data_IF_243211549703
#
_entry.id   IF_243211549703
#
_cell.length_a   1.000
_cell.length_b   1.000
_cell.length_c   1.000
_cell.angle_alpha   90.00
_cell.angle_beta   90.00
_cell.angle_gamma   90.00
#
_symmetry.space_group_name_H-M   'P 1'
#
loop_
_entity.id
_entity.type
_entity.pdbx_description
1 polymer ?
#
# COMPACT_ATOMS: atom_id res chain seq x y z
N UNK A 1 21.65 -7.72 -55.54
CA UNK A 1 20.89 -9.34 -54.56
C UNK A 1 20.41 -8.49 -53.67
N UNK A 2 19.27 -7.35 -53.90
CA UNK A 2 18.91 -6.59 -52.44
C UNK A 2 17.44 -6.36 -52.60
N UNK A 3 16.84 -7.09 -53.03
CA UNK A 3 15.07 -7.02 -53.34
C UNK A 3 14.33 -7.59 -52.54
N UNK A 4 14.80 -8.68 -51.22
CA UNK A 4 13.86 -9.41 -50.68
C UNK A 4 13.98 -8.89 -49.22
N UNK A 5 14.86 -8.76 -48.55
CA UNK A 5 14.71 -8.36 -47.26
C UNK A 5 13.45 -7.21 -46.64
N UNK A 6 13.08 -6.50 -47.63
CA UNK A 6 12.00 -5.64 -47.13
C UNK A 6 10.39 -6.32 -46.59
N UNK A 7 9.94 -7.37 -47.33
CA UNK A 7 8.88 -8.12 -47.13
C UNK A 7 8.90 -8.79 -45.51
N UNK A 8 10.00 -9.28 -45.03
CA UNK A 8 9.25 -9.56 -43.71
C UNK A 8 9.58 -8.31 -42.50
N UNK A 9 9.94 -7.34 -42.67
CA UNK A 9 9.84 -5.84 -42.28
C UNK A 9 8.61 -4.92 -41.68
N UNK A 10 8.01 -5.65 -42.99
CA UNK A 10 6.58 -5.02 -43.06
C UNK A 10 5.43 -6.15 -42.55
N UNK A 11 5.84 -7.37 -42.59
CA UNK A 11 4.60 -8.15 -42.10
C UNK A 11 4.74 -8.17 -39.92
N UNK A 12 6.12 -7.62 -40.29
CA UNK A 12 6.37 -7.80 -38.12
C UNK A 12 5.90 -6.50 -37.90
N UNK A 13 5.73 -5.45 -38.77
CA UNK A 13 5.07 -4.01 -38.40
C UNK A 13 3.61 -3.94 -38.30
N UNK A 14 2.68 -5.19 -38.80
CA UNK A 14 1.46 -5.22 -39.19
C UNK A 14 0.94 -6.20 -38.26
N UNK A 15 1.69 -6.26 -37.16
CA UNK A 15 1.41 -7.75 -36.12
C UNK A 15 1.69 -7.07 -35.00
N UNK A 16 1.16 -5.74 -34.76
CA UNK A 16 1.16 -4.88 -33.38
C UNK A 16 -0.76 -5.62 -33.43
N UNK A 17 -0.90 -6.84 -33.16
CA UNK A 17 -2.48 -6.54 -32.14
C UNK A 17 -2.57 -5.94 -31.54
N UNK A 18 -3.87 -4.89 -31.54
CA UNK A 18 -4.10 -4.07 -30.47
C UNK A 18 -4.17 -4.76 -28.98
N UNK A 19 -3.48 -4.90 -28.62
CA UNK A 19 -3.16 -5.67 -27.10
C UNK A 19 -4.07 -4.54 -26.44
N UNK A 20 -5.29 -5.20 -26.05
CA UNK A 20 -6.38 -3.85 -25.02
C UNK A 20 -6.20 -4.71 -23.74
N UNK A 21 -5.43 -3.74 -23.29
CA UNK A 21 -5.67 -3.98 -22.13
C UNK A 21 -6.26 -2.51 -20.73
N UNK A 22 -7.33 -3.08 -20.01
CA UNK A 22 -7.57 -2.08 -18.83
C UNK A 22 -6.62 -1.94 -17.73
N UNK A 23 -6.27 -0.91 -17.43
CA UNK A 23 -5.66 -0.42 -16.82
C UNK A 23 -6.01 0.67 -15.35
N UNK A 24 -5.69 -0.04 -13.61
CA UNK A 24 -6.27 1.46 -12.98
C UNK A 24 -5.21 1.92 -12.32
N UNK A 25 -5.49 3.33 -11.64
CA UNK A 25 -4.78 3.16 -10.32
C UNK A 25 -5.49 2.93 -8.97
N UNK A 26 -3.77 2.30 -8.55
CA UNK A 26 -4.27 1.69 -7.00
C UNK A 26 -4.31 2.61 -5.84
N UNK A 27 -5.39 2.29 -4.84
CA UNK A 27 -5.62 3.45 -3.39
C UNK A 27 -4.25 1.99 -2.19
N UNK A 28 -3.83 3.45 -2.19
CA UNK A 28 -2.99 3.26 -0.99
C UNK A 28 -4.06 2.54 0.28
N UNK A 29 -3.38 1.78 1.18
CA UNK A 29 -4.28 0.93 2.18
C UNK A 29 -4.82 1.85 3.23
N UNK A 30 -4.61 2.88 3.23
CA UNK A 30 -4.99 3.40 4.17
C UNK A 30 -6.54 3.93 3.91
N UNK A 31 -6.49 4.47 2.44
CA UNK A 31 -7.58 4.81 1.93
C UNK A 31 -8.65 4.12 1.94
N UNK A 32 -7.72 2.49 1.47
CA UNK A 32 -9.02 1.49 1.41
C UNK A 32 -9.79 1.05 2.78
N UNK A 33 -8.78 1.40 3.61
CA UNK A 33 -9.79 1.11 5.27
C UNK A 33 -10.40 2.14 5.58
N UNK A 34 -10.07 3.58 5.68
CA UNK A 34 -11.06 4.27 5.89
C UNK A 34 -12.44 4.30 4.66
N UNK A 35 -12.51 4.18 3.60
CA UNK A 35 -13.24 4.29 2.77
C UNK A 35 -14.18 2.85 2.74
N UNK A 36 -14.08 1.87 3.31
CA UNK A 36 -14.68 0.67 3.99
C UNK A 36 -15.59 0.62 4.86
N UNK A 37 -17.00 0.05 5.09
CA UNK A 37 -17.79 0.57 6.35
C UNK A 37 -17.73 -0.70 7.06
N UNK A 38 -17.00 -1.95 6.87
CA UNK A 38 -16.99 -3.22 7.64
C UNK A 38 -15.88 -4.04 7.33
N UNK A 39 -15.30 -4.53 8.19
CA UNK A 39 -14.12 -5.61 7.89
C UNK A 39 -14.73 -6.96 8.45
N UNK A 40 -14.54 -8.34 7.02
CA UNK A 40 -15.23 -9.55 7.48
C UNK A 40 -14.14 -10.68 7.13
N UNK A 41 -14.25 -11.62 7.29
CA UNK A 41 -13.77 -13.01 6.70
C UNK A 41 -14.71 -13.69 5.74
N UNK A 42 -14.70 -13.84 4.91
CA UNK A 42 -15.51 -14.54 4.25
C UNK A 42 -15.03 -15.86 3.06
N UNK A 43 -15.60 -16.30 2.90
CA UNK A 43 -15.68 -17.58 2.00
C UNK A 43 -16.65 -17.41 0.31
N UNK A 44 -15.42 -17.18 -0.60
CA UNK A 44 -15.53 -16.95 -1.85
C UNK A 44 -16.39 -17.78 -2.79
N UNK A 45 -17.47 -17.62 -3.32
CA UNK A 45 -18.70 -18.32 -4.18
C UNK A 45 -18.54 -17.90 -5.84
N UNK A 46 -18.42 -19.06 -7.10
CA UNK A 46 -18.76 -18.26 -7.84
C UNK A 46 -20.85 -17.52 -8.07
N UNK A 47 -21.12 -16.60 -8.03
CA UNK A 47 -22.34 -16.57 -8.20
C UNK A 47 -22.88 -17.10 -10.00
N UNK A 48 -22.34 -17.66 -10.78
CA UNK A 48 -22.93 -18.14 -11.87
C UNK A 48 -22.44 -16.93 -13.01
N UNK A 49 -22.54 -15.44 -12.67
CA UNK A 49 -22.23 -14.34 -13.15
C UNK A 49 -21.22 -14.01 -13.12
N UNK A 50 -20.34 -13.72 -14.20
CA UNK A 50 -18.55 -13.15 -14.89
C UNK A 50 -18.63 -11.64 -13.62
N UNK A 51 -19.35 -10.98 -13.76
CA UNK A 51 -19.68 -9.40 -13.37
C UNK A 51 -19.74 -9.88 -11.39
N UNK A 52 -20.00 -10.56 -10.98
CA UNK A 52 -20.27 -10.95 -9.68
C UNK A 52 -19.86 -11.79 -8.62
N UNK A 53 -19.19 -11.29 -7.59
CA UNK A 53 -18.78 -12.95 -6.82
C UNK A 53 -19.81 -12.37 -5.97
N UNK A 54 -20.05 -14.06 -5.29
CA UNK A 54 -20.58 -14.28 -3.34
C UNK A 54 -20.07 -14.13 -2.54
N UNK A 55 -19.90 -13.72 -1.42
CA UNK A 55 -19.63 -14.16 -0.31
C UNK A 55 -20.19 -14.95 0.71
N UNK A 56 -19.36 -15.67 1.22
CA UNK A 56 -20.30 -16.47 2.87
C UNK A 56 -19.66 -15.81 3.63
N UNK A 57 -20.44 -14.75 4.63
CA UNK A 57 -19.42 -14.02 5.66
C UNK A 57 -19.58 -15.43 6.95
N UNK A 58 -18.35 -15.56 7.07
CA UNK A 58 -18.05 -16.58 8.36
C UNK A 58 -17.85 -15.57 9.44
N UNK A 59 -17.03 -14.55 9.41
CA UNK A 59 -16.70 -13.67 10.41
C UNK A 59 -17.23 -12.08 10.12
N UNK A 60 -17.04 -11.14 11.06
CA UNK A 60 -17.76 -9.94 11.27
C UNK A 60 -16.43 -9.56 12.45
N UNK A 61 -15.93 -8.68 11.64
CA UNK A 61 -14.22 -8.55 12.38
C UNK A 61 -14.26 -7.14 13.22
N UNK A 62 -15.11 -6.27 11.94
CA UNK A 62 -15.19 -4.79 12.58
C UNK A 62 -16.10 -4.13 11.88
N UNK A 63 -16.80 -3.31 12.29
CA UNK A 63 -17.69 -2.10 11.28
C UNK A 63 -19.18 -2.54 11.86
N UNK A 64 -20.02 -1.75 10.89
CA UNK A 64 -21.42 -1.88 11.56
C UNK A 64 -21.96 -3.56 11.30
N UNK A 65 -22.76 -3.67 12.57
CA UNK A 65 -23.87 -4.74 12.41
C UNK A 65 -25.44 -4.99 12.55
N UNK A 66 -26.19 -5.78 12.56
CA UNK A 66 -26.02 -6.98 11.27
C UNK A 66 -25.42 -7.26 9.99
N UNK A 67 -24.33 -7.45 9.42
CA UNK A 67 -23.90 -8.54 8.03
C UNK A 67 -25.12 -9.37 7.82
N UNK A 68 -25.41 -9.19 6.21
CA UNK A 68 -26.13 -10.50 5.68
C UNK A 68 -25.05 -11.69 5.50
N UNK A 69 -25.86 -13.12 6.18
CA UNK A 69 -24.50 -14.34 5.67
C UNK A 69 -24.16 -14.48 4.31
N UNK A 70 -24.95 -13.67 3.28
CA UNK A 70 -24.45 -13.85 2.25
C UNK A 70 -24.27 -12.70 1.60
N UNK A 71 -23.60 -12.15 0.74
CA UNK A 71 -23.20 -11.09 0.43
C UNK A 71 -22.53 -10.75 -1.05
N UNK A 72 -23.13 -9.97 -1.84
CA UNK A 72 -22.49 -9.68 -3.27
C UNK A 72 -21.54 -8.45 -3.57
N UNK A 73 -20.25 -8.82 -4.21
CA UNK A 73 -19.51 -7.59 -4.36
C UNK A 73 -19.74 -7.17 -6.24
N UNK A 74 -20.76 -6.41 -5.94
CA UNK A 74 -20.85 -6.34 -7.95
C UNK A 74 -20.06 -4.71 -7.61
N UNK A 75 -19.05 -4.09 -7.43
CA UNK A 75 -18.67 -2.60 -7.76
C UNK A 75 -17.23 -2.57 -7.28
N UNK A 76 -16.43 -1.44 -7.62
CA UNK A 76 -15.24 -0.99 -7.00
C UNK A 76 -15.33 0.55 -6.76
N UNK A 77 -15.22 0.51 -5.27
CA UNK A 77 -15.92 2.44 -5.15
C UNK A 77 -14.41 3.20 -5.05
N UNK A 78 -13.24 2.68 -5.38
CA UNK A 78 -12.06 3.34 -5.54
C UNK A 78 -11.39 3.34 -7.45
N UNK A 79 -12.05 2.38 -7.27
CA UNK A 79 -11.56 2.44 -9.43
C UNK A 79 -11.68 3.61 -10.14
N UNK A 80 -10.50 3.54 -10.75
CA UNK A 80 -9.81 4.87 -11.43
C UNK A 80 -9.16 4.21 -12.80
N UNK A 81 -9.95 4.05 -13.73
CA UNK A 81 -9.18 3.93 -15.35
C UNK A 81 -7.91 4.87 -15.92
N UNK A 82 -6.89 4.16 -15.90
CA UNK A 82 -5.52 5.07 -16.74
C UNK A 82 -5.90 4.64 -17.93
N UNK A 83 -6.73 3.38 -18.49
CA UNK A 83 -6.85 2.97 -19.74
C UNK A 83 -7.73 2.07 -20.07
N UNK A 84 -8.67 2.39 -20.91
CA UNK A 84 -9.67 0.96 -21.31
C UNK A 84 -9.71 0.96 -22.84
N UNK A 85 -9.51 -0.43 -23.33
CA UNK A 85 -9.58 -0.52 -24.49
C UNK A 85 -10.07 -1.94 -24.73
N UNK A 86 -11.05 -2.80 -23.79
CA UNK A 86 -11.51 -4.40 -24.20
C UNK A 86 -12.94 -4.34 -22.62
N UNK A 87 -12.43 -5.75 -22.02
CA UNK A 87 -13.83 -6.19 -22.08
C UNK A 87 -14.06 -6.37 -20.56
N UNK A 88 -13.97 -4.15 -20.18
CA UNK A 88 -14.19 -3.84 -18.54
C UNK A 88 -13.15 -4.43 -17.75
N UNK A 89 -13.27 -4.11 -16.37
CA UNK A 89 -12.94 -4.38 -14.91
C UNK A 89 -13.28 -5.79 -14.51
N UNK A 90 -12.57 -6.51 -14.64
CA UNK A 90 -12.78 -7.97 -13.88
C UNK A 90 -12.40 -8.39 -12.43
N UNK A 91 -13.25 -9.08 -11.63
CA UNK A 91 -12.86 -9.20 -10.13
C UNK A 91 -11.49 -10.17 -10.19
N UNK A 92 -10.42 -10.14 -9.62
CA UNK A 92 -9.38 -11.23 -8.94
C UNK A 92 -9.55 -12.00 -8.31
N UNK A 93 -10.30 -12.49 -8.15
CA UNK A 93 -11.00 -13.70 -6.67
C UNK A 93 -10.66 -14.92 -7.33
N UNK A 94 -10.94 -15.49 -8.82
CA UNK A 94 -10.85 -16.21 -9.37
C UNK A 94 -9.57 -17.50 -8.55
N UNK A 95 -10.30 -18.31 -8.18
CA UNK A 95 -9.32 -19.64 -7.41
C UNK A 95 -9.06 -18.90 -5.75
N UNK A 96 -9.67 -18.20 -5.45
CA UNK A 96 -9.39 -18.00 -3.84
C UNK A 96 -10.88 -18.17 -3.32
N UNK A 97 -10.38 -19.58 -2.36
CA UNK A 97 -11.74 -20.15 -1.58
C UNK A 97 -11.51 -18.53 -0.10
N UNK A 98 -10.76 -18.45 0.66
CA UNK A 98 -11.29 -17.56 1.88
C UNK A 98 -10.19 -16.35 1.66
N UNK A 99 -10.81 -15.19 1.90
CA UNK A 99 -10.25 -13.96 1.98
C UNK A 99 -11.12 -13.04 3.44
N UNK A 100 -9.78 -12.01 3.85
CA UNK A 100 -10.33 -11.29 4.36
C UNK A 100 -10.52 -10.30 3.56
N UNK A 101 -11.80 -9.07 3.65
CA UNK A 101 -12.56 -8.33 2.86
C UNK A 101 -12.39 -6.80 3.73
N UNK A 102 -12.25 -5.49 3.33
CA UNK A 102 -12.34 -4.33 3.36
C UNK A 102 -13.85 -4.17 2.42
N UNK A 103 -15.07 -3.90 3.22
CA UNK A 103 -16.35 -3.50 1.98
C UNK A 103 -16.93 -2.26 2.54
N UNK A 104 -17.36 -1.87 1.49
CA UNK A 104 -18.04 -0.54 1.43
C UNK A 104 -19.23 -0.91 1.31
N UNK A 105 -20.19 -0.94 1.62
CA UNK A 105 -21.83 -0.75 2.05
C UNK A 105 -22.30 0.11 0.97
N UNK A 106 -22.81 -0.62 -0.48
CA UNK A 106 -23.61 0.24 -1.12
C UNK A 106 -25.15 0.25 -1.06
N UNK A 107 -25.95 0.65 -2.22
CA UNK A 107 -27.46 0.82 -1.94
C UNK A 107 -27.84 -0.81 -2.31
N UNK A 108 -28.85 -0.90 -1.60
CA UNK A 108 -29.70 -2.17 -1.87
C UNK A 108 -29.21 -3.62 -1.27
N UNK A 109 -28.28 -3.67 -0.15
CA UNK A 109 -27.56 -4.57 0.44
C UNK A 109 -26.58 -4.88 -0.63
N UNK A 110 -26.21 -4.52 -1.24
CA UNK A 110 -24.95 -4.61 -2.25
C UNK A 110 -23.49 -4.36 -1.55
N UNK A 111 -22.52 -4.65 -2.03
CA UNK A 111 -21.09 -4.70 -1.13
C UNK A 111 -20.16 -4.10 -2.49
N UNK A 112 -19.38 -3.36 -1.93
CA UNK A 112 -17.76 -2.56 -3.45
C UNK A 112 -16.70 -2.94 -2.59
N UNK A 113 -15.97 -3.48 -3.26
CA UNK A 113 -14.29 -3.28 -3.07
C UNK A 113 -13.50 -2.25 -3.33
N UNK A 114 -12.26 -2.11 -2.79
CA UNK A 114 -11.58 -0.75 -3.43
C UNK A 114 -12.02 -0.60 -4.89
N UNK A 115 -10.76 -1.68 -5.73
CA UNK A 115 -10.31 -2.22 -6.94
C UNK A 115 -10.71 -3.78 -7.29
N UNK A 116 -10.07 -3.92 -8.11
CA UNK A 116 -10.23 -5.26 -8.75
C UNK A 116 -8.97 -6.20 -7.84
N UNK A 117 -8.04 -5.72 -7.61
CA UNK A 117 -6.79 -6.27 -6.55
C UNK A 117 -6.64 -5.46 -5.00
N UNK A 118 -7.44 -4.91 -4.99
CA UNK A 118 -7.34 -4.09 -3.69
C UNK A 118 -8.38 -4.35 -2.84
N UNK A 119 -8.46 -4.36 -1.33
CA UNK A 119 -9.78 -4.04 -0.69
C UNK A 119 -9.99 -6.01 0.06
N UNK A 120 -9.48 -6.65 -0.46
CA UNK A 120 -9.46 -8.02 0.22
C UNK A 120 -7.78 -8.42 0.15
N UNK A 121 -7.40 -9.38 1.40
CA UNK A 121 -6.42 -10.56 1.38
C UNK A 121 -6.40 -11.66 1.43
N UNK A 122 -6.08 -12.63 0.99
CA UNK A 122 -6.24 -14.07 0.55
C UNK A 122 -5.18 -14.76 1.94
N UNK A 123 -6.49 -15.78 2.14
CA UNK A 123 -5.77 -17.20 2.77
C UNK A 123 -5.54 -17.79 2.55
N UNK A 124 -4.41 -18.65 2.90
CA UNK A 124 -3.72 -19.98 2.70
C UNK A 124 -2.87 -20.30 3.50
N UNK A 125 -3.29 -21.68 3.28
CA UNK A 125 -2.23 -22.52 4.61
C UNK A 125 -1.97 -21.62 6.16
N UNK A 126 -3.61 -21.48 6.73
CA UNK A 126 -3.55 -20.27 7.64
C UNK A 126 -2.53 -19.42 7.48
N UNK A 127 -1.83 -18.95 6.41
CA UNK A 127 -1.01 -17.79 6.79
C UNK A 127 -2.15 -16.56 5.60
N UNK A 128 -2.02 -15.17 6.00
CA UNK A 128 -2.68 -14.22 5.05
C UNK A 128 -1.55 -14.04 3.97
N UNK A 129 -1.53 -13.28 2.67
CA UNK A 129 -1.12 -12.14 1.94
C UNK A 129 -1.70 -10.57 2.18
N UNK A 130 -1.10 -9.86 3.39
CA UNK A 130 -2.02 -9.08 4.04
C UNK A 130 -1.29 -7.97 3.23
N UNK A 131 -2.28 -7.00 3.02
CA UNK A 131 -1.58 -5.37 2.12
C UNK A 131 -1.90 -4.50 3.20
N UNK A 132 -0.55 -4.11 3.65
CA UNK A 132 -0.42 -3.34 4.86
C UNK A 132 -0.01 -1.80 4.46
N UNK A 133 0.17 -2.00 2.96
CA UNK A 133 0.95 -0.48 2.49
C UNK A 133 0.40 0.13 0.96
N UNK A 134 0.58 -1.11 0.26
CA UNK A 134 -0.07 -1.00 -1.04
C UNK A 134 -0.07 -2.48 -1.82
N UNK A 135 -0.96 -2.63 -2.39
CA UNK A 135 -1.62 -4.08 -3.31
C UNK A 135 -0.44 -4.99 -3.90
N UNK A 136 0.80 -4.35 -4.45
CA UNK A 136 1.64 -4.68 -4.96
C UNK A 136 2.59 -5.29 -4.26
N UNK A 137 2.33 -5.03 -2.22
CA UNK A 137 3.74 -5.19 -1.29
C UNK A 137 2.55 -5.83 -0.31
N UNK A 138 2.43 -7.38 -0.25
CA UNK A 138 1.97 -8.26 0.57
C UNK A 138 3.03 -8.52 1.33
N UNK A 139 2.94 -8.82 2.47
CA UNK A 139 3.37 -9.68 3.93
C UNK A 139 2.77 -11.06 4.14
N UNK A 140 2.96 -11.79 4.36
CA UNK A 140 2.64 -13.10 4.49
C UNK A 140 2.66 -13.38 5.92
N UNK A 141 2.01 -13.02 6.51
CA UNK A 141 1.66 -13.51 8.23
C UNK A 141 0.75 -14.14 8.71
N UNK A 142 1.03 -14.88 9.81
CA UNK A 142 0.07 -16.07 10.22
C UNK A 142 -1.73 -15.41 10.39
N UNK A 143 -2.90 -16.06 10.25
CA UNK A 143 -4.12 -15.21 10.26
C UNK A 143 -4.34 -14.44 11.42
N UNK A 144 -4.12 -14.95 12.56
CA UNK A 144 -4.30 -14.76 13.90
C UNK A 144 -3.25 -13.09 14.23
N UNK A 145 -1.92 -13.13 13.41
CA UNK A 145 -1.35 -11.87 13.55
C UNK A 145 -2.66 -10.74 12.66
N UNK A 146 -2.49 -11.40 11.56
CA UNK A 146 -3.70 -10.45 10.64
C UNK A 146 -4.55 -9.77 11.22
N UNK A 147 -5.35 -10.68 12.16
CA UNK A 147 -6.64 -10.10 12.61
C UNK A 147 -6.02 -8.91 14.11
N UNK A 148 -5.46 -9.15 14.74
CA UNK A 148 -4.63 -8.38 15.57
C UNK A 148 -4.13 -7.38 15.32
N UNK A 149 -3.60 -7.42 14.37
CA UNK A 149 -2.94 -5.98 13.47
C UNK A 149 -4.10 -5.08 12.57
N UNK A 150 -4.76 -5.82 11.80
CA UNK A 150 -5.57 -4.97 10.84
C UNK A 150 -7.27 -4.52 11.80
N UNK A 151 -7.29 -5.13 12.64
CA UNK A 151 -8.26 -4.52 13.56
C UNK A 151 -8.20 -3.41 14.20
N UNK A 152 -7.24 -3.06 14.92
CA UNK A 152 -6.70 -1.97 15.36
C UNK A 152 -6.46 -0.77 14.33
N UNK A 153 -5.89 -1.21 13.13
CA UNK A 153 -6.25 -0.18 11.99
C UNK A 153 -7.33 0.67 11.80
N UNK A 154 -8.32 -1.14 11.59
CA UNK A 154 -9.50 -0.44 11.27
C UNK A 154 -10.25 0.37 12.42
N UNK A 155 -10.13 -0.03 13.54
CA UNK A 155 -10.88 0.74 14.66
C UNK A 155 -10.10 2.19 14.68
N UNK A 156 -9.07 2.54 14.75
CA UNK A 156 -8.35 3.88 14.32
C UNK A 156 -8.95 4.13 13.43
N UNK A 157 -9.07 4.27 12.24
CA UNK A 157 -9.26 4.95 11.21
C UNK A 157 -11.46 5.34 11.34
N UNK A 158 -12.01 4.14 12.20
CA UNK A 158 -13.05 4.41 12.41
C UNK A 158 -13.61 5.10 13.54
N UNK A 159 -12.32 5.61 14.07
CA UNK A 159 -12.61 6.28 15.63
C UNK A 159 -13.08 5.22 16.59
N UNK A 160 -13.12 4.04 16.74
CA UNK A 160 -13.15 3.14 17.55
C UNK A 160 -11.82 2.65 18.30
N UNK A 161 -12.25 2.04 19.60
CA UNK A 161 -10.69 1.99 20.72
C UNK A 161 -10.69 0.32 20.01
N UNK A 162 -9.10 0.40 20.02
CA UNK A 162 -8.52 -0.95 20.16
C UNK A 162 -7.89 -1.46 21.68
N UNK A 163 -6.78 -2.33 21.29
CA UNK A 163 -5.87 -2.91 22.63
C UNK A 163 -4.57 -2.03 22.44
N UNK A 164 -4.34 -1.07 22.61
CA UNK A 164 -3.29 -0.43 22.56
C UNK A 164 -1.97 -0.80 23.18
N UNK A 165 -2.66 -2.09 24.58
CA UNK A 165 -1.47 -2.37 25.25
C UNK A 165 -0.77 -3.69 24.33
N UNK A 166 -1.83 -4.20 23.28
CA UNK A 166 -1.47 -5.35 22.54
C UNK A 166 -0.33 -4.85 21.45
N UNK A 167 -0.92 -3.51 20.68
CA UNK A 167 -0.20 -2.97 19.81
C UNK A 167 1.56 -2.95 20.00
N UNK A 168 1.18 -2.06 21.40
CA UNK A 168 2.76 -1.75 21.83
C UNK A 168 3.91 -2.45 22.02
N UNK A 169 3.10 -3.83 22.20
CA UNK A 169 3.83 -4.70 23.17
C UNK A 169 4.33 -5.81 21.51
N UNK A 170 3.74 -5.96 20.92
CA UNK A 170 3.91 -6.18 19.27
C UNK A 170 5.28 -5.14 18.41
N UNK A 171 4.33 -4.13 18.45
CA UNK A 171 5.70 -2.84 17.99
C UNK A 171 7.06 -3.39 18.79
N UNK A 172 7.10 -3.48 20.02
CA UNK A 172 8.49 -3.00 20.76
C UNK A 172 8.53 -4.48 20.61
N UNK A 173 8.71 -5.38 20.37
CA UNK A 173 9.12 -6.68 20.65
C UNK A 173 9.56 -7.04 19.13
N UNK A 174 9.10 -6.50 17.84
CA UNK A 174 9.74 -6.78 16.58
C UNK A 174 10.79 -5.96 16.31
N UNK A 175 10.38 -4.21 16.52
CA UNK A 175 11.21 -2.85 16.30
C UNK A 175 12.40 -2.97 17.06
N UNK A 176 12.91 -3.68 18.31
CA UNK A 176 13.90 -3.76 18.99
C UNK A 176 14.83 -4.52 18.89
N UNK A 177 14.40 -5.74 17.51
CA UNK A 177 15.06 -6.47 16.93
C UNK A 177 15.78 -5.46 15.62
N UNK A 178 17.44 -5.91 15.40
CA UNK A 178 17.84 -5.62 14.12
C UNK A 178 17.07 -5.74 12.96
N UNK A 179 16.98 -5.21 11.60
CA UNK A 179 16.52 -5.27 10.86
C UNK A 179 16.54 -6.61 9.70
N UNK A 180 15.60 -7.29 9.69
CA UNK A 180 16.14 -8.83 9.15
C UNK A 180 15.69 -8.75 7.92
N UNK A 181 16.54 -9.64 7.07
CA UNK A 181 16.43 -10.22 5.43
C UNK A 181 15.15 -10.68 5.14
N UNK A 182 15.93 -11.45 3.87
CA UNK A 182 14.92 -12.39 3.07
C UNK A 182 15.03 -13.85 3.08
N UNK A 183 16.65 -14.19 3.81
CA UNK A 183 16.65 -15.19 4.28
C UNK A 183 15.86 -15.95 4.85
N UNK A 184 15.23 -17.76 4.64
CA UNK A 184 14.58 -18.26 4.88
C UNK A 184 14.47 -18.22 6.38
N UNK A 185 15.33 -18.30 7.52
CA UNK A 185 14.63 -18.43 9.18
C UNK A 185 14.81 -17.26 9.30
N UNK A 186 14.81 -15.51 8.39
CA UNK A 186 14.73 -14.57 8.67
C UNK A 186 13.17 -13.54 7.95
N UNK A 187 12.73 -14.45 7.35
CA UNK A 187 11.32 -13.71 6.28
C UNK A 187 10.50 -14.02 7.26
N UNK A 188 9.96 -14.76 8.34
CA UNK A 188 8.96 -15.02 9.52
C UNK A 188 9.34 -13.12 10.32
N UNK A 189 10.66 -13.09 10.97
CA UNK A 189 10.52 -11.90 11.80
C UNK A 189 10.30 -10.44 10.61
N UNK A 190 11.07 -10.17 9.39
CA UNK A 190 11.13 -9.61 8.18
C UNK A 190 9.63 -9.00 8.18
N UNK A 191 8.23 -10.30 7.96
CA UNK A 191 6.94 -9.49 7.59
C UNK A 191 6.78 -9.00 9.20
N UNK A 192 6.65 -9.33 10.12
CA UNK A 192 6.24 -8.89 11.69
C UNK A 192 7.41 -7.57 11.43
N UNK A 193 8.32 -7.11 11.31
CA UNK A 193 8.82 -6.05 11.02
C UNK A 193 8.16 -5.26 10.29
N UNK A 194 7.96 -5.45 9.27
CA UNK A 194 7.19 -4.89 7.94
C UNK A 194 5.73 -4.08 8.71
N UNK A 195 5.07 -5.30 8.81
CA UNK A 195 4.03 -5.14 9.96
C UNK A 195 3.83 -4.36 11.23
N UNK A 196 4.67 -4.69 11.99
CA UNK A 196 4.80 -3.50 13.04
C UNK A 196 5.28 -1.78 12.59
N UNK A 197 5.89 -1.74 11.53
CA UNK A 197 6.41 -0.50 11.29
C UNK A 197 5.25 0.45 10.25
N UNK A 198 4.40 -0.17 9.50
CA UNK A 198 3.24 -0.18 9.03
C UNK A 198 2.04 0.33 10.40
N UNK A 199 1.96 -0.74 11.41
CA UNK A 199 1.27 -0.20 12.68
C UNK A 199 1.32 0.94 12.98
N UNK A 200 2.99 1.23 13.14
CA UNK A 200 2.91 2.60 14.20
C UNK A 200 2.96 3.68 13.50
N UNK A 201 3.04 3.81 11.74
CA UNK A 201 2.45 4.63 10.65
C UNK A 201 0.95 5.14 10.82
N UNK A 202 -0.16 3.83 10.46
CA UNK A 202 -1.36 3.62 10.28
C UNK A 202 -2.05 4.18 11.55
N UNK A 203 -1.14 3.99 12.96
CA UNK A 203 -2.13 4.39 13.92
C UNK A 203 -1.78 5.57 14.90
N UNK A 204 -0.77 6.85 13.64
CA UNK A 204 -0.15 7.50 14.41
C UNK A 204 0.86 7.27 16.27
N UNK A 205 1.65 5.73 16.11
CA UNK A 205 1.91 5.91 16.90
C UNK A 205 3.43 6.49 17.41
N UNK A 206 3.42 7.39 18.39
CA UNK A 206 4.86 8.66 19.05
C UNK A 206 6.04 7.81 19.58
N UNK A 207 6.64 6.76 18.64
CA UNK A 207 7.37 5.84 19.29
C UNK A 207 9.07 6.63 19.41
N UNK A 208 10.38 6.48 20.27
CA UNK A 208 11.93 6.81 20.17
C UNK A 208 12.24 6.52 18.52
N UNK A 209 12.89 7.43 17.67
CA UNK A 209 13.33 7.65 16.84
C UNK A 209 14.40 6.36 16.74
N UNK A 210 14.94 5.93 17.32
CA UNK A 210 15.92 4.79 17.70
C UNK A 210 15.44 3.66 17.64
N UNK A 211 13.86 3.43 17.76
CA UNK A 211 13.61 1.65 17.13
C UNK A 211 13.44 2.06 15.88
N UNK A 212 13.77 2.88 14.97
CA UNK A 212 12.60 3.16 13.55
C UNK A 212 14.46 3.20 12.41
N UNK A 213 15.20 4.35 12.92
CA UNK A 213 16.58 4.69 12.26
C UNK A 213 17.13 3.53 11.93
N UNK A 214 16.97 2.39 12.88
CA UNK A 214 18.04 1.18 11.70
C UNK A 214 17.77 0.58 10.55
N UNK A 215 15.90 0.98 10.53
CA UNK A 215 14.89 0.21 9.16
C UNK A 215 15.29 1.25 8.14
N UNK A 216 15.36 2.51 8.74
CA UNK A 216 15.29 3.79 7.30
C UNK A 216 16.64 3.55 7.24
N UNK A 217 17.47 3.67 8.32
CA UNK A 217 18.86 3.77 7.48
C UNK A 217 19.15 1.98 6.51
N UNK A 218 18.51 1.25 6.78
CA UNK A 218 19.27 0.17 6.37
C UNK A 218 19.52 0.17 4.58
N UNK A 219 20.40 0.48 3.96
CA UNK A 219 20.75 0.31 2.65
C UNK A 219 20.84 -0.62 1.90
N UNK A 220 20.32 -1.68 2.52
CA UNK A 220 20.46 -2.75 1.92
C UNK A 220 19.07 -3.55 1.40
N UNK A 221 17.87 -2.92 2.26
CA UNK A 221 16.64 -3.27 2.17
C UNK A 221 16.08 -2.50 1.74
N UNK A 222 15.29 -1.91 0.48
CA UNK A 222 15.06 -1.28 0.36
C UNK A 222 12.93 -0.89 1.14
N UNK A 223 12.57 -1.90 1.19
CA UNK A 223 11.08 -2.07 2.10
C UNK A 223 11.66 -2.09 3.67
N UNK A 224 12.27 -2.10 4.00
CA UNK A 224 12.81 -1.64 5.28
C UNK A 224 12.96 -0.27 5.36
N UNK A 225 13.43 0.51 4.41
CA UNK A 225 13.53 1.89 4.01
C UNK A 225 12.11 2.83 4.12
N UNK A 226 11.53 1.41 2.79
CA UNK A 226 10.24 2.51 3.26
C UNK A 226 9.18 2.42 3.84
N UNK A 227 9.24 1.49 4.75
CA UNK A 227 8.59 1.46 6.16
C UNK A 227 9.05 1.90 6.90
N UNK A 228 10.65 2.34 6.97
CA UNK A 228 10.94 2.71 8.28
C UNK A 228 10.66 4.21 7.74
N UNK A 229 10.51 4.91 6.77
CA UNK A 229 10.35 6.21 6.55
C UNK A 229 8.80 6.52 6.73
N UNK A 230 7.78 5.78 6.49
CA UNK A 230 6.31 5.96 6.67
C UNK A 230 5.75 5.89 8.28
N UNK A 231 7.09 5.06 8.74
CA UNK A 231 6.96 4.88 10.37
C UNK A 231 7.15 6.03 11.14
N UNK A 232 8.60 6.42 10.70
CA UNK A 232 9.22 7.97 10.94
C UNK A 232 7.85 9.03 11.13
N UNK A 233 7.42 8.97 10.02
CA UNK A 233 6.20 10.67 10.00
C UNK A 233 5.80 10.62 11.23
N UNK A 234 5.22 9.42 12.13
CA UNK A 234 4.94 9.60 13.18
C UNK A 234 5.68 10.07 14.58
N UNK A 235 6.94 9.92 14.06
CA UNK A 235 7.49 10.85 15.38
C UNK A 235 7.81 12.40 15.24
N UNK A 236 6.64 12.81 16.70
CA UNK A 236 6.81 14.50 16.60
C UNK A 236 7.89 15.41 16.97
N UNK A 237 9.05 15.01 16.49
CA UNK A 237 10.08 15.79 16.52
C UNK A 237 11.13 16.00 15.31
N UNK A 238 11.46 17.08 15.09
CA UNK A 238 12.55 18.46 14.33
C UNK A 238 13.27 17.23 13.76
N UNK A 239 13.85 16.72 14.94
CA UNK A 239 15.40 15.65 14.24
C UNK A 239 14.89 14.46 13.41
N UNK A 240 13.76 13.87 14.01
CA UNK A 240 12.92 12.42 12.93
C UNK A 240 12.84 12.93 11.22
N UNK A 241 12.03 14.04 11.32
CA UNK A 241 11.90 14.36 10.23
C UNK A 241 13.16 15.05 9.05
N UNK A 242 14.30 15.70 10.16
CA UNK A 242 15.55 15.33 9.74
C UNK A 242 16.28 14.22 8.98
N UNK A 243 15.86 13.21 9.82
CA UNK A 243 16.52 12.08 8.99
C UNK A 243 15.89 11.90 7.86
N UNK A 244 14.37 11.59 7.89
CA UNK A 244 13.55 11.29 6.74
C UNK A 244 14.68 12.70 5.13
N UNK A 245 14.55 13.92 5.54
CA UNK A 245 15.27 14.87 4.86
C UNK A 245 16.54 14.66 4.18
N UNK A 246 17.30 14.32 4.98
CA UNK A 246 18.82 13.49 5.03
C UNK A 246 18.93 11.69 3.86
N UNK A 247 17.48 11.06 4.25
CA UNK A 247 17.83 10.01 3.55
C UNK A 247 17.24 10.40 1.71
N UNK A 248 15.99 11.61 1.69
CA UNK A 248 16.00 12.37 0.71
C UNK A 248 16.70 12.95 -0.17
N UNK A 249 17.76 13.72 0.36
CA UNK A 249 18.85 13.74 -0.13
C UNK A 249 19.71 13.38 -0.83
N UNK A 250 20.08 11.72 0.02
CA UNK A 250 20.88 10.65 -0.66
C UNK A 250 20.71 10.44 -1.84
N UNK A 251 21.54 10.83 -3.40
CA UNK A 251 21.51 10.53 -4.24
C UNK A 251 22.27 9.32 -4.72
N UNK A 252 22.41 8.42 -3.66
CA UNK A 252 22.71 6.77 -3.57
C UNK A 252 22.04 5.91 -3.74
N UNK A 253 20.89 6.11 -3.03
CA UNK A 253 19.46 5.29 -2.88
C UNK A 253 18.53 5.91 -4.36
N UNK A 254 17.48 4.65 -4.03
CA UNK A 254 16.85 5.07 -5.20
C UNK A 254 15.87 5.90 -5.09
N UNK A 255 15.32 6.66 -6.37
CA UNK A 255 14.37 7.91 -6.10
C UNK A 255 13.18 7.14 -5.38
N UNK A 256 12.43 5.94 -5.38
CA UNK A 256 11.30 5.16 -4.49
C UNK A 256 11.22 5.43 -3.14
N UNK A 257 12.58 5.62 -2.62
CA UNK A 257 13.04 5.20 -1.52
C UNK A 257 13.05 6.71 -0.98
N UNK A 258 14.09 8.06 -1.59
CA UNK A 258 14.06 9.47 -1.56
C UNK A 258 12.72 9.72 -1.89
N UNK A 259 11.30 9.33 -3.13
CA UNK A 259 9.72 10.75 -2.48
C UNK A 259 9.59 9.80 -1.29
N UNK A 260 9.59 8.51 -0.94
CA UNK A 260 8.63 7.86 0.05
C UNK A 260 9.31 8.60 1.52
N UNK A 261 10.45 8.42 1.64
CA UNK A 261 10.78 9.67 2.90
C UNK A 261 10.50 11.28 2.56
N UNK A 262 10.04 11.77 1.68
CA UNK A 262 9.36 13.07 1.14
C UNK A 262 7.91 13.28 1.92
N UNK A 263 7.51 11.96 1.07
CA UNK A 263 5.64 12.01 1.53
C UNK A 263 5.80 12.17 2.72
N UNK A 264 6.48 11.50 3.56
CA UNK A 264 6.65 11.12 4.72
C UNK A 264 7.22 12.04 6.13
N UNK A 265 7.77 13.36 5.43
CA UNK A 265 7.66 14.87 5.78
C UNK A 265 6.22 15.18 6.55
N UNK A 266 6.44 15.63 7.86
CA UNK A 266 5.12 16.40 8.35
C UNK A 266 5.29 17.90 7.95
N UNK A 267 4.31 17.97 7.64
CA UNK A 267 4.08 19.28 7.03
C UNK A 267 4.36 20.71 8.14
N UNK A 268 3.92 20.10 9.23
CA UNK A 268 3.98 21.00 10.51
C UNK A 268 5.66 21.57 10.73
N UNK A 269 6.07 21.20 10.18
CA UNK A 269 7.51 20.76 10.47
C UNK A 269 8.65 21.90 9.70
N UNK A 270 7.93 22.49 8.29
CA UNK A 270 8.73 22.51 7.11
C UNK A 270 9.40 24.00 7.12
N UNK A 271 8.85 24.79 8.39
CA UNK A 271 9.44 26.16 9.12
C UNK A 271 10.86 25.76 9.26
N UNK A 272 11.11 24.96 10.62
CA UNK A 272 12.09 24.06 11.11
C UNK A 272 13.26 23.93 10.02
N UNK A 273 12.92 22.81 9.16
CA UNK A 273 13.38 22.13 7.90
C UNK A 273 13.94 23.05 6.63
N UNK A 274 13.43 24.27 6.82
CA UNK A 274 13.70 25.16 5.47
C UNK A 274 15.24 24.83 4.61
N UNK A 275 16.53 24.97 5.73
CA UNK A 275 17.88 24.61 5.03
C UNK A 275 17.97 23.36 4.27
N UNK A 276 17.39 21.98 4.76
CA UNK A 276 17.30 20.94 4.23
C UNK A 276 16.62 21.09 3.18
N UNK A 277 15.37 21.14 3.12
CA UNK A 277 14.64 21.38 1.92
C UNK A 277 15.09 22.01 0.61
N UNK A 278 15.65 23.20 0.64
CA UNK A 278 16.61 24.08 0.14
C UNK A 278 17.89 23.48 -0.67
N UNK A 279 18.07 22.40 0.20
CA UNK A 279 19.49 21.51 -0.02
C UNK A 279 19.33 20.96 -1.66
N UNK A 280 17.80 19.68 -1.14
CA UNK A 280 17.42 18.94 -2.34
C UNK A 280 16.97 19.39 -3.22
N UNK A 281 16.00 20.77 -3.10
CA UNK A 281 15.26 21.52 -4.46
C UNK A 281 16.48 22.09 -5.38
N UNK A 282 17.61 21.74 -5.20
CA UNK A 282 18.92 22.45 -5.66
C UNK A 282 19.48 21.05 -6.45
N UNK A 283 19.19 19.71 -6.24
CA UNK A 283 19.29 18.30 -6.75
C UNK A 283 18.83 17.61 -7.17
N UNK A 284 17.24 17.99 -7.46
CA UNK A 284 16.64 17.36 -7.69
C UNK A 284 16.32 17.53 -9.63
N UNK A 285 15.97 16.45 -10.10
CA UNK A 285 15.41 16.17 -11.78
C UNK A 285 14.22 15.82 -11.90
N UNK A 286 13.58 16.27 -13.12
CA UNK A 286 12.16 16.41 -13.34
C UNK A 286 12.00 14.85 -13.62
N UNK A 287 13.00 13.98 -13.46
CA UNK A 287 12.60 12.36 -13.72
C UNK A 287 11.54 11.51 -13.25
N UNK A 288 10.19 11.51 -13.44
CA UNK A 288 9.18 10.74 -12.75
C UNK A 288 9.94 8.99 -11.87
N UNK A 289 9.50 9.11 -10.65
CA UNK A 289 9.74 7.28 -10.44
C UNK A 289 9.01 6.32 -10.24
N UNK A 290 9.16 5.17 -10.81
CA UNK A 290 8.29 4.05 -11.39
C UNK A 290 8.45 3.41 -9.71
N UNK A 291 7.63 2.42 -9.39
CA UNK A 291 7.69 1.94 -8.12
C UNK A 291 8.63 0.63 -8.37
N UNK A 292 9.64 0.40 -7.57
CA UNK A 292 11.29 -0.35 -8.08
C UNK A 292 10.72 -1.92 -8.06
N UNK A 293 10.82 -2.77 -8.86
CA UNK A 293 10.47 -4.14 -8.83
C UNK A 293 10.17 -4.89 -10.39
N UNK A 294 10.88 -5.85 -10.64
CA UNK A 294 10.80 -6.38 -12.40
C UNK A 294 9.36 -7.06 -12.19
N UNK A 295 8.49 -7.07 -11.34
CA UNK A 295 6.64 -7.66 -11.16
C UNK A 295 5.72 -6.71 -10.98
N UNK A 296 5.43 -5.23 -11.91
CA UNK A 296 4.26 -4.78 -11.45
C UNK A 296 3.18 -5.86 -12.28
N UNK A 297 2.17 -5.75 -11.93
CA UNK A 297 0.70 -6.40 -12.12
C UNK A 297 1.02 -5.33 -13.38
N UNK A 298 0.99 -5.64 -15.02
CA UNK A 298 1.19 -4.41 -15.95
C UNK A 298 -0.17 -3.51 -16.44
N UNK A 299 -1.61 -4.30 -15.32
CA UNK A 299 -2.77 -3.56 -15.36
C UNK A 299 -2.41 -2.31 -14.65
N UNK A 300 -1.76 -2.43 -13.51
CA UNK A 300 -1.71 -1.32 -12.46
C UNK A 300 -0.85 -0.17 -12.87
N UNK A 301 -1.62 1.47 -13.14
CA UNK A 301 -0.94 2.34 -13.49
C UNK A 301 -0.53 3.06 -12.77
N UNK A 302 -0.84 2.74 -11.42
CA UNK A 302 0.21 4.09 -10.40
C UNK A 302 0.95 4.62 -10.57
N UNK A 303 1.35 6.00 -10.39
CA UNK A 303 2.11 7.04 -10.88
C UNK A 303 2.85 7.78 -9.70
N UNK A 304 3.90 7.34 -9.40
CA UNK A 304 4.45 8.11 -8.47
C UNK A 304 5.32 9.50 -8.44
N UNK A 305 5.02 10.60 -8.11
CA UNK A 305 5.24 11.79 -8.63
C UNK A 305 7.13 11.36 -8.36
N UNK A 306 7.77 12.93 -9.21
CA UNK A 306 9.14 12.50 -9.05
C UNK A 306 9.25 13.66 -7.55
N UNK A 307 10.82 13.26 -7.13
CA UNK A 307 11.26 14.03 -5.85
C UNK A 307 10.51 15.27 -5.75
N UNK A 308 11.11 16.05 -7.30
CA UNK A 308 9.97 17.38 -7.27
C UNK A 308 9.00 17.95 -7.44
N UNK A 309 8.32 17.19 -7.40
CA UNK A 309 6.61 17.02 -7.44
C UNK A 309 5.99 16.66 -6.07
N UNK A 310 6.47 15.77 -5.94
CA UNK A 310 6.83 15.64 -3.99
C UNK A 310 7.22 16.50 -3.01
N UNK A 311 8.34 17.30 -3.18
CA UNK A 311 8.85 18.28 -2.52
C UNK A 311 7.48 19.48 -2.89
N UNK A 312 7.10 19.79 -4.08
CA UNK A 312 6.02 20.90 -4.15
C UNK A 312 4.80 20.37 -3.85
N UNK A 313 4.16 19.16 -3.56
CA UNK A 313 3.08 19.10 -3.00
C UNK A 313 3.28 18.74 -1.50
N UNK A 314 4.52 18.75 -0.80
CA UNK A 314 4.49 18.78 0.61
C UNK A 314 4.41 20.42 0.97
N UNK A 315 5.20 21.00 0.01
CA UNK A 315 5.17 22.78 0.37
C UNK A 315 3.61 23.39 0.33
N UNK A 316 2.85 22.68 -0.76
CA UNK A 316 1.56 23.08 -1.17
C UNK A 316 0.22 22.86 0.26
N UNK A 317 0.85 21.79 0.91
CA UNK A 317 0.25 21.25 2.35
C UNK A 317 0.03 22.03 3.12
N UNK A 318 1.25 22.56 3.27
CA UNK A 318 1.63 24.09 4.62
C UNK A 318 1.00 25.31 4.32
N UNK A 319 0.28 25.54 3.01
CA UNK A 319 -0.22 26.77 2.67
C UNK A 319 -1.97 26.72 2.80
N UNK A 320 -2.48 25.57 2.75
CA UNK A 320 -3.93 25.62 2.97
C UNK A 320 -3.76 25.76 4.87
N UNK A 321 -4.88 26.21 4.81
CA UNK A 321 -5.27 26.64 6.23
C UNK A 321 -6.11 25.44 6.90
N UNK A 322 -5.22 24.84 7.95
CA UNK A 322 -6.24 24.10 8.65
C UNK A 322 -7.81 24.01 9.02
N UNK A 323 -8.52 23.57 7.80
CA UNK A 323 -10.04 23.86 8.65
C UNK A 323 -10.65 22.94 9.87
#
# INVERSE_FOLDING_TARGET
>A
MTRYIFLPILLSILSFAHVTATTWDEPWADQVIKGSSVFVLGKVFDSGKSERHGLTIIRVLAGHKPVSDTVYIDEFYSLKLCSSSGHGVQFSLKGIDTCYFFLKEGSNGKYAIATPSTGFDAVFEGKVSGTYRHSYHQAQVAADIYEKTMLPVFNYYHQQPYDEKWVNAFVTEHLSKKPSGFGKDEIGEFFCQHVALELVFHLDLNLSPALILPFLMDKNNFHNQISGARAMRSVKSVAAQRNLLTVAADTSRSDFVRVMCMFSVNPSYLKELKRELGVIRKSENDEGVSFGGNIMDPRVCTHLPSLKDALGNLEKKNQKPRK
#
